data_IF_599337660040
#
_entry.id   IF_599337660040
#
_cell.length_a   1.000
_cell.length_b   1.000
_cell.length_c   1.000
_cell.angle_alpha   90.00
_cell.angle_beta   90.00
_cell.angle_gamma   90.00
#
_symmetry.space_group_name_H-M   'P 1'
#
loop_
_entity.id
_entity.type
_entity.pdbx_description
1 polymer ?
#
# COMPACT_ATOMS: atom_id res chain seq x y z
N UNK A 1 4.24 8.57 -1.29
CA UNK A 1 3.79 8.01 -2.99
C UNK A 1 2.89 6.78 -3.06
N UNK A 2 2.28 6.40 -3.97
CA UNK A 2 0.80 5.36 -3.80
C UNK A 2 1.42 4.20 -4.38
N UNK A 3 1.25 2.97 -3.70
CA UNK A 3 1.21 1.51 -4.10
C UNK A 3 0.31 0.65 -4.61
N UNK A 4 0.53 0.88 -5.86
CA UNK A 4 -0.47 -0.24 -6.68
C UNK A 4 -0.10 -2.04 -6.71
N UNK A 5 -0.51 -3.11 -6.30
CA UNK A 5 -0.34 -4.55 -6.53
C UNK A 5 -1.16 -4.74 -7.66
N UNK A 6 -0.82 -5.50 -8.51
CA UNK A 6 -1.36 -6.12 -10.34
C UNK A 6 -0.75 -7.00 -10.36
N UNK A 7 -1.73 -7.85 -10.71
CA UNK A 7 -1.43 -9.46 -10.83
C UNK A 7 -0.69 -9.67 -12.31
N UNK A 8 -0.78 -10.73 -12.50
CA UNK A 8 0.34 -11.08 -14.02
C UNK A 8 -1.02 -10.73 -15.21
N UNK A 9 -2.37 -10.90 -15.36
CA UNK A 9 -3.17 -10.94 -16.06
C UNK A 9 -3.48 -9.52 -16.42
N UNK A 10 -2.95 -8.10 -15.15
CA UNK A 10 -3.30 -7.24 -15.25
C UNK A 10 -4.38 -6.46 -14.38
N UNK A 11 -4.78 -7.36 -13.71
CA UNK A 11 -5.69 -7.24 -12.37
C UNK A 11 -5.21 -6.19 -11.53
N UNK A 12 -5.64 -5.57 -11.10
CA UNK A 12 -5.42 -4.93 -9.15
C UNK A 12 -5.78 -5.86 -8.38
N UNK A 13 -5.21 -6.50 -7.51
CA UNK A 13 -4.97 -7.04 -6.52
C UNK A 13 -5.33 -6.40 -5.16
N UNK A 14 -4.19 -5.33 -4.98
CA UNK A 14 -3.84 -4.21 -3.84
C UNK A 14 -3.83 -3.04 -4.30
N UNK A 15 -3.83 -1.85 -3.12
CA UNK A 15 -3.95 -0.37 -3.36
C UNK A 15 -3.73 0.11 -1.97
N UNK A 16 -2.03 1.05 -1.76
CA UNK A 16 -2.20 1.16 -0.51
C UNK A 16 -3.58 2.50 -0.60
N UNK A 17 -3.14 3.40 0.73
CA UNK A 17 -4.64 4.65 1.14
C UNK A 17 -4.21 5.74 -0.14
N UNK A 18 -2.90 6.07 -0.44
CA UNK A 18 -2.56 7.23 -0.95
C UNK A 18 -2.85 6.50 -2.69
N UNK A 19 -2.68 5.59 -2.64
CA UNK A 19 -3.27 4.74 -4.50
C UNK A 19 -4.75 4.88 -4.64
N UNK A 20 -5.54 4.54 -3.39
CA UNK A 20 -7.20 4.73 -3.15
C UNK A 20 -7.46 6.21 -3.76
N UNK A 21 -6.60 6.98 -2.63
CA UNK A 21 -7.29 8.47 -3.11
C UNK A 21 -6.81 9.13 -4.48
N UNK A 22 -5.75 8.66 -5.15
CA UNK A 22 -5.54 9.49 -6.07
C UNK A 22 -6.12 8.88 -7.40
N UNK A 23 -6.83 7.56 -7.44
CA UNK A 23 -7.49 6.82 -8.73
C UNK A 23 -8.90 6.79 -7.95
N UNK A 24 -9.42 8.14 -7.00
CA UNK A 24 -10.70 7.80 -6.81
C UNK A 24 -11.44 6.62 -6.28
N UNK A 25 -10.49 5.31 -5.74
CA UNK A 25 -11.02 4.27 -4.76
C UNK A 25 -11.89 4.37 -3.41
N UNK A 26 -12.50 3.21 -3.49
CA UNK A 26 -13.05 2.87 -2.17
C UNK A 26 -11.55 3.41 -1.18
N UNK A 27 -12.16 4.04 0.29
CA UNK A 27 -11.16 3.87 0.75
C UNK A 27 -10.94 2.99 1.87
N UNK A 28 -11.72 1.98 1.93
CA UNK A 28 -11.83 1.05 3.17
C UNK A 28 -12.76 0.09 2.01
N UNK A 29 -12.74 -1.54 2.81
CA UNK A 29 -13.03 -2.39 1.84
C UNK A 29 -12.21 -2.86 0.39
N UNK A 30 -13.07 -4.00 -0.11
CA UNK A 30 -12.60 -4.91 -1.24
C UNK A 30 -12.82 -3.99 -1.94
N UNK A 31 -11.52 -4.19 -2.96
CA UNK A 31 -11.53 -3.32 -4.05
C UNK A 31 -12.20 -3.82 -5.48
N UNK A 32 -13.23 -3.11 -6.10
CA UNK A 32 -13.82 -3.48 -7.40
C UNK A 32 -12.53 -4.23 -8.58
N UNK A 33 -13.15 -4.76 -8.97
CA UNK A 33 -12.64 -5.65 -10.40
C UNK A 33 -12.26 -4.64 -11.13
N UNK A 34 -10.84 -4.16 -11.30
CA UNK A 34 -10.23 -2.97 -11.86
C UNK A 34 -8.85 -3.75 -12.69
N UNK A 35 -9.13 -3.17 -14.11
CA UNK A 35 -7.45 -3.33 -14.55
C UNK A 35 -6.40 -2.61 -14.44
N UNK A 36 -5.26 -2.67 -15.06
CA UNK A 36 -4.18 -1.31 -15.07
C UNK A 36 -4.87 -0.51 -16.01
N UNK A 37 -4.86 -0.85 -17.18
CA UNK A 37 -5.72 -0.98 -18.66
C UNK A 37 -7.08 0.05 -17.92
N UNK A 38 -7.68 0.31 -17.16
CA UNK A 38 -8.95 0.89 -16.89
C UNK A 38 -8.77 1.89 -16.28
N UNK A 39 -7.37 1.89 -14.77
CA UNK A 39 -7.00 2.89 -14.05
C UNK A 39 -6.56 4.29 -15.12
N UNK A 40 -5.86 3.92 -15.96
CA UNK A 40 -5.05 4.52 -16.96
C UNK A 40 -5.81 4.32 -18.61
N UNK A 41 -6.82 4.78 -18.58
CA UNK A 41 -7.28 4.73 -19.78
C UNK A 41 -7.33 6.52 -20.49
N UNK A 42 -7.05 7.36 -19.62
CA UNK A 42 -6.42 8.41 -20.46
C UNK A 42 -5.08 8.68 -20.81
N UNK A 43 -4.09 7.37 -20.59
CA UNK A 43 -3.03 7.49 -21.05
C UNK A 43 -2.38 6.62 -22.22
N UNK A 44 -1.54 7.32 -23.21
CA UNK A 44 -1.49 6.63 -24.09
C UNK A 44 -0.80 5.10 -24.42
N UNK A 45 -1.03 4.39 -25.47
CA UNK A 45 -0.69 3.40 -26.03
C UNK A 45 0.53 3.05 -25.74
N UNK A 46 1.78 3.65 -26.06
CA UNK A 46 3.25 4.20 -25.70
C UNK A 46 3.40 4.20 -23.61
N UNK A 47 2.64 5.14 -23.36
CA UNK A 47 2.64 4.97 -21.72
C UNK A 47 2.26 4.16 -21.00
N UNK A 48 0.67 3.39 -21.85
CA UNK A 48 0.60 2.10 -21.18
C UNK A 48 1.53 0.90 -21.31
N UNK A 49 1.94 0.76 -22.51
CA UNK A 49 3.16 -0.48 -22.51
C UNK A 49 4.33 -0.02 -21.29
N UNK A 50 4.65 1.23 -20.94
CA UNK A 50 5.98 1.46 -19.68
C UNK A 50 5.38 1.89 -18.48
N UNK A 51 4.21 1.14 -18.42
CA UNK A 51 3.33 0.99 -17.08
C UNK A 51 4.54 -0.43 -16.09
N UNK A 52 4.78 -1.37 -17.01
CA UNK A 52 5.06 -2.65 -16.61
C UNK A 52 6.97 -3.26 -17.24
N UNK A 53 7.29 -1.49 -17.52
CA UNK A 53 8.37 -1.90 -17.85
C UNK A 53 9.36 -0.91 -16.57
N UNK A 54 10.59 -2.19 -16.44
CA UNK A 54 11.60 -1.81 -15.06
C UNK A 54 12.51 -0.55 -16.02
N UNK A 55 12.14 1.06 -14.86
CA UNK A 55 13.07 1.85 -15.19
C UNK A 55 12.74 3.08 -14.56
N UNK A 56 13.37 4.33 -14.28
CA UNK A 56 12.51 5.82 -13.56
C UNK A 56 11.32 5.83 -13.96
N UNK A 57 11.20 6.63 -12.47
CA UNK A 57 9.53 7.03 -12.49
C UNK A 57 9.45 8.02 -13.94
N UNK A 58 8.09 7.81 -14.51
CA UNK A 58 7.70 8.39 -15.73
C UNK A 58 6.36 9.08 -15.26
N UNK A 59 6.20 9.95 -16.02
CA UNK A 59 4.53 10.94 -15.88
C UNK A 59 3.83 10.06 -17.03
N UNK A 60 2.57 9.64 -15.99
CA UNK A 60 1.51 8.88 -16.95
C UNK A 60 0.33 9.73 -16.85
N UNK A 61 -0.43 9.83 -17.59
CA UNK A 61 -1.39 10.29 -17.76
C UNK A 61 -2.92 9.79 -17.40
N UNK A 62 -3.64 10.15 -16.47
CA UNK A 62 -5.23 9.74 -15.90
C UNK A 62 -6.12 10.35 -16.56
N UNK A 63 -6.40 11.46 -16.50
CA UNK A 63 -7.35 12.13 -16.82
C UNK A 63 -7.05 13.32 -17.77
N UNK A 64 -7.55 14.16 -18.84
CA UNK A 64 -7.37 15.65 -19.23
C UNK A 64 -6.08 16.33 -18.28
N UNK A 65 -6.70 16.44 -17.13
CA UNK A 65 -5.90 17.57 -16.54
C UNK A 65 -5.07 17.03 -15.33
N UNK A 66 -4.57 15.47 -15.36
CA UNK A 66 -4.21 14.95 -14.17
C UNK A 66 -3.45 13.53 -14.58
N UNK A 67 -1.62 13.89 -13.95
CA UNK A 67 -0.93 12.96 -14.13
C UNK A 67 -0.44 12.48 -13.07
N UNK A 68 -0.06 11.16 -13.15
CA UNK A 68 0.85 10.22 -11.94
C UNK A 68 2.42 9.86 -12.58
N UNK A 69 3.18 10.00 -11.65
CA UNK A 69 4.73 9.91 -12.15
C UNK A 69 4.46 8.28 -11.51
N UNK A 70 4.72 7.56 -12.32
CA UNK A 70 4.82 5.90 -12.10
C UNK A 70 6.06 5.25 -12.32
N UNK A 71 6.44 4.36 -11.15
CA UNK A 71 7.73 3.54 -11.41
C UNK A 71 6.91 2.08 -11.23
N UNK A 72 7.51 1.15 -12.00
CA UNK A 72 7.15 -0.22 -12.05
C UNK A 72 8.75 -0.97 -11.48
N UNK A 73 8.31 -1.66 -9.84
CA UNK A 73 9.38 -1.86 -9.30
C UNK A 73 8.55 -3.54 -9.19
N UNK A 74 9.76 -4.44 -9.84
CA UNK A 74 10.12 -6.08 -9.76
C UNK A 74 11.02 -6.25 -8.76
N UNK A 75 10.21 -6.13 -7.57
CA UNK A 75 10.96 -7.30 -6.61
C UNK A 75 11.04 -8.58 -6.45
N UNK A 76 12.29 -9.15 -6.05
CA UNK A 76 12.06 -10.54 -6.24
C UNK A 76 11.15 -10.72 -4.84
N UNK A 77 9.88 -11.58 -5.04
CA UNK A 77 8.65 -12.31 -4.65
C UNK A 77 9.42 -12.78 -3.65
N UNK A 78 9.82 -12.47 -2.38
CA UNK A 78 10.31 -12.95 -1.40
C UNK A 78 8.44 -14.06 -0.81
N UNK A 79 8.84 -15.25 -1.38
CA UNK A 79 7.66 -16.12 -1.67
C UNK A 79 7.26 -16.48 0.20
N UNK A 80 6.45 -15.64 0.92
CA UNK A 80 5.90 -15.97 1.92
C UNK A 80 4.31 -14.88 2.30
N UNK A 81 4.19 -14.44 1.28
CA UNK A 81 2.52 -13.63 1.37
C UNK A 81 1.00 -14.41 0.15
N UNK A 82 1.97 -16.06 0.41
CA UNK A 82 0.25 -16.67 -0.12
C UNK A 82 -0.60 -16.75 0.63
N UNK A 83 -1.45 -15.90 0.41
CA UNK A 83 -3.30 -16.21 0.49
C UNK A 83 -3.04 -17.39 1.12
N UNK A 84 -4.33 -16.45 2.63
CA UNK A 84 -5.29 -16.68 3.21
C UNK A 84 -6.69 -16.01 2.65
N UNK A 85 -7.17 -16.17 1.57
CA UNK A 85 -8.06 -15.67 0.93
C UNK A 85 -9.16 -15.81 2.01
N UNK A 86 -9.96 -14.40 2.12
CA UNK A 86 -11.42 -14.56 2.63
C UNK A 86 -11.95 -14.00 1.80
N UNK A 87 -12.55 -14.83 0.93
CA UNK A 87 -13.62 -15.28 0.77
C UNK A 87 -14.65 -15.27 1.65
N UNK A 88 -15.78 -14.98 1.56
CA UNK A 88 -16.81 -15.40 2.59
C UNK A 88 -17.19 -16.71 2.36
N UNK A 89 -17.05 -17.45 3.27
CA UNK A 89 -17.90 -18.57 4.13
C UNK A 89 -17.53 -19.03 5.32
N UNK A 90 -17.99 -18.29 6.72
CA UNK A 90 -17.90 -18.98 8.26
C UNK A 90 -18.40 -18.22 9.62
N UNK A 91 -19.46 -17.45 9.37
CA UNK A 91 -19.97 -16.59 10.51
C UNK A 91 -19.74 -17.19 12.24
N UNK A 92 -18.44 -18.10 12.27
CA UNK A 92 -18.34 -18.58 13.70
C UNK A 92 -17.09 -18.57 14.02
N UNK A 93 -16.06 -17.78 14.67
CA UNK A 93 -15.04 -17.33 14.52
C UNK A 93 -14.52 -15.88 15.09
N UNK A 94 -15.78 -15.51 15.99
CA UNK A 94 -15.57 -13.95 17.05
C UNK A 94 -14.11 -14.26 18.32
N UNK A 95 -13.21 -14.57 17.94
CA UNK A 95 -12.68 -14.49 19.37
C UNK A 95 -10.92 -13.68 18.63
N UNK A 96 -10.41 -12.15 18.90
CA UNK A 96 -9.38 -12.10 18.97
C UNK A 96 -7.93 -11.67 17.71
N UNK A 97 -8.93 -11.12 16.50
CA UNK A 97 -7.14 -10.92 16.48
C UNK A 97 -6.97 -9.61 16.88
N UNK A 98 -5.70 -9.53 17.24
CA UNK A 98 -5.25 -8.40 17.35
C UNK A 98 -5.52 -7.07 16.24
N UNK A 99 -6.16 -6.57 16.35
CA UNK A 99 -6.40 -5.82 15.27
C UNK A 99 -5.50 -4.78 15.01
N UNK A 100 -5.28 -4.70 13.38
CA UNK A 100 -4.07 -3.67 13.14
C UNK A 100 -3.67 -2.84 13.74
N UNK A 101 -4.09 -1.92 14.43
CA UNK A 101 -4.08 -0.86 15.68
C UNK A 101 -3.62 -1.54 16.45
N UNK A 102 -3.80 -2.38 16.78
CA UNK A 102 -3.19 -2.85 17.99
C UNK A 102 -2.13 -3.41 18.04
N UNK A 103 -1.86 -4.50 16.62
CA UNK A 103 -0.41 -4.57 15.96
C UNK A 103 0.61 -3.56 15.83
N UNK A 104 0.09 -2.14 15.29
CA UNK A 104 0.97 -0.61 15.16
C UNK A 104 1.40 -0.61 16.40
N UNK A 105 0.42 -0.35 17.27
CA UNK A 105 1.08 0.14 18.24
C UNK A 105 2.18 -0.86 19.29
N UNK A 106 1.58 -1.82 19.13
CA UNK A 106 2.63 -2.95 19.75
C UNK A 106 3.99 -2.83 19.05
N UNK A 107 3.70 -2.47 17.74
CA UNK A 107 5.25 -2.46 16.88
C UNK A 107 5.69 -1.23 17.32
N UNK A 108 5.44 -0.04 17.76
CA UNK A 108 5.71 1.07 18.36
C UNK A 108 6.55 1.07 19.58
N UNK A 109 5.61 0.40 20.79
CA UNK A 109 6.11 0.12 21.72
C UNK A 109 7.55 -0.60 21.65
N UNK A 110 7.79 -2.14 20.97
CA UNK A 110 8.65 -2.97 20.99
C UNK A 110 9.80 -1.75 20.20
N UNK A 111 9.62 -0.96 19.45
CA UNK A 111 10.76 -0.24 18.87
C UNK A 111 11.32 0.80 19.78
N UNK A 112 10.47 1.23 20.46
CA UNK A 112 10.98 2.82 21.28
C UNK A 112 11.44 1.51 22.32
N UNK A 113 11.21 0.53 23.20
CA UNK A 113 11.53 -0.31 24.59
C UNK A 113 13.49 -0.47 23.65
N UNK A 114 13.19 -1.41 22.51
CA UNK A 114 14.53 -1.86 21.71
C UNK A 114 15.40 -0.83 21.78
N UNK A 115 15.06 0.70 21.78
CA UNK A 115 16.21 1.70 21.37
C UNK A 115 15.80 2.51 23.20
N UNK A 116 15.48 2.06 23.96
CA UNK A 116 15.46 2.65 25.53
C UNK A 116 15.21 3.71 26.11
N UNK A 117 14.06 4.03 25.08
CA UNK A 117 13.78 5.50 25.17
C UNK A 117 14.04 6.60 24.31
N UNK A 118 14.69 6.17 23.27
CA UNK A 118 15.19 7.12 22.27
C UNK A 118 14.25 7.42 20.79
N UNK A 119 13.44 7.81 21.67
CA UNK A 119 12.32 8.61 20.60
C UNK A 119 12.77 8.96 19.07
N UNK A 120 14.14 9.64 18.85
CA UNK A 120 14.73 9.44 17.59
C UNK A 120 14.93 8.35 16.83
N UNK A 121 15.52 7.52 17.37
CA UNK A 121 16.04 6.20 16.99
C UNK A 121 15.05 4.93 16.74
N UNK A 122 14.34 4.95 17.32
CA UNK A 122 12.92 4.46 17.19
C UNK A 122 12.46 4.91 15.93
N UNK A 123 11.93 6.56 15.72
CA UNK A 123 11.60 6.85 14.65
C UNK A 123 12.02 6.84 13.32
N UNK A 124 13.50 6.97 13.52
CA UNK A 124 14.58 6.68 12.54
C UNK A 124 14.00 5.18 11.61
N UNK A 125 14.13 4.04 12.79
CA UNK A 125 14.26 2.83 12.69
C UNK A 125 12.52 2.28 11.76
N UNK A 126 11.84 2.98 12.41
CA UNK A 126 10.30 2.91 12.13
C UNK A 126 9.96 3.73 10.60
N UNK A 127 11.02 4.50 10.33
CA UNK A 127 10.91 5.23 8.95
C UNK A 127 9.74 6.10 8.81
N UNK A 128 9.51 7.10 10.18
CA UNK A 128 8.31 7.80 10.61
C UNK A 128 9.12 9.17 11.34
N UNK A 129 8.61 10.25 11.18
CA UNK A 129 9.04 11.57 11.79
C UNK A 129 8.86 11.32 13.08
N UNK A 130 9.56 11.54 13.90
CA UNK A 130 9.75 11.97 15.22
C UNK A 130 8.33 12.66 16.31
N UNK A 131 7.66 13.70 15.54
CA UNK A 131 6.91 14.60 15.28
C UNK A 131 5.49 13.18 15.55
N UNK A 132 4.88 12.39 14.22
CA UNK A 132 4.30 11.09 13.98
C UNK A 132 4.57 10.22 15.10
N UNK A 133 5.48 9.66 15.34
CA UNK A 133 6.05 8.77 16.46
C UNK A 133 5.07 9.46 18.12
N UNK A 134 5.37 10.64 18.52
CA UNK A 134 5.01 11.21 19.35
C UNK A 134 3.36 10.99 19.36
N UNK A 135 2.83 11.49 18.16
CA UNK A 135 1.41 11.07 18.10
C UNK A 135 0.61 9.27 18.31
N UNK A 136 1.49 8.41 17.99
CA UNK A 136 0.95 7.30 18.23
C UNK A 136 1.27 7.06 19.75
N UNK A 137 2.24 7.55 20.86
CA UNK A 137 2.24 7.08 21.67
C UNK A 137 1.71 8.03 22.63
N UNK A 138 0.91 8.98 22.35
CA UNK A 138 -0.20 10.04 23.06
C UNK A 138 -1.55 9.36 22.82
N UNK A 139 -2.13 8.85 21.94
CA UNK A 139 -3.27 8.30 21.49
C UNK A 139 -3.51 6.66 22.07
#
# INVERSE_FOLDING_TARGET
QGLLAVEEDGRVRAANRVARRLFGLPRRGPLPLLTLAGLFAGASVHQRRRLLQAGPAHRVRLDQDSAVYVQYLRGPLAARASLRSAGAAGAAAAAERPSLRALNAQGVREAVAAHHGNIAAAARQLGISRTTLYRHLRG
#
